data_IF_372597453726
#
_entry.id   IF_372597453726
#
_cell.length_a   1.000
_cell.length_b   1.000
_cell.length_c   1.000
_cell.angle_alpha   90.00
_cell.angle_beta   90.00
_cell.angle_gamma   90.00
#
_symmetry.space_group_name_H-M   'P 1'
#
loop_
_entity.id
_entity.type
_entity.pdbx_description
1 polymer ?
#
# COMPACT_ATOMS: atom_id res chain seq x y z
N UNK A 1 12.05 -17.39 2.69
CA UNK A 1 11.10 -16.91 1.99
C UNK A 1 11.45 -16.12 0.29
N UNK A 2 11.00 -16.60 -0.38
CA UNK A 2 11.43 -15.94 -1.52
C UNK A 2 10.80 -13.98 -1.74
N UNK A 3 11.00 -13.68 -2.53
CA UNK A 3 10.48 -12.41 -2.97
C UNK A 3 8.80 -12.37 -3.29
N UNK A 4 8.88 -13.25 -3.98
CA UNK A 4 7.19 -13.44 -4.18
C UNK A 4 6.14 -13.97 -3.06
N UNK A 5 6.62 -14.11 -1.85
CA UNK A 5 5.45 -14.44 -1.13
C UNK A 5 5.96 -13.17 -0.16
N UNK A 6 6.87 -12.42 -0.36
CA UNK A 6 7.12 -10.69 0.53
C UNK A 6 5.97 -9.81 -0.45
N UNK A 7 5.80 -10.18 -1.86
CA UNK A 7 5.14 -8.98 -2.61
C UNK A 7 3.76 -9.79 -2.46
N UNK A 8 3.34 -10.92 -2.11
CA UNK A 8 1.95 -11.22 -1.75
C UNK A 8 1.40 -10.88 -0.50
N UNK A 9 2.25 -11.19 0.71
CA UNK A 9 1.86 -10.28 1.83
C UNK A 9 1.40 -8.85 1.96
N UNK A 10 1.97 -8.06 1.17
CA UNK A 10 2.18 -6.40 1.23
C UNK A 10 0.74 -6.65 0.39
N UNK A 11 0.46 -7.07 -0.68
CA UNK A 11 -0.56 -6.73 -1.44
C UNK A 11 -1.70 -7.20 -0.87
N UNK A 12 -1.61 -8.60 0.24
CA UNK A 12 -2.89 -8.90 1.33
C UNK A 12 -3.10 -7.82 2.15
N UNK A 13 -2.31 -6.99 2.83
CA UNK A 13 -2.13 -6.03 3.76
C UNK A 13 -2.78 -5.03 2.91
N UNK A 14 -2.36 -4.52 1.83
CA UNK A 14 -3.05 -3.35 1.07
C UNK A 14 -4.55 -3.52 0.60
N UNK A 15 -4.76 -4.98 0.53
CA UNK A 15 -6.25 -4.90 0.02
C UNK A 15 -7.14 -4.91 1.61
N UNK A 16 -6.56 -5.62 2.46
CA UNK A 16 -7.23 -5.21 3.88
C UNK A 16 -7.46 -4.09 4.63
N UNK A 17 -6.49 -3.13 4.48
CA UNK A 17 -6.23 -1.62 4.61
C UNK A 17 -7.79 -1.05 3.75
N UNK A 18 -7.75 -1.31 2.44
CA UNK A 18 -8.44 -0.55 1.37
C UNK A 18 -10.04 -0.90 1.92
N UNK A 19 -9.99 -2.26 2.47
CA UNK A 19 -11.49 -2.86 2.95
C UNK A 19 -11.66 -1.97 4.28
N UNK A 20 -10.58 -1.47 5.19
CA UNK A 20 -11.12 -1.12 6.53
C UNK A 20 -10.78 -1.85 7.66
N UNK A 21 -10.29 -3.22 7.08
CA UNK A 21 -10.09 -4.31 8.34
C UNK A 21 -8.90 -3.89 9.05
N UNK A 22 -7.80 -3.32 8.33
CA UNK A 22 -6.60 -2.18 8.84
C UNK A 22 -6.81 -1.04 8.95
N UNK A 23 -6.38 -0.42 10.01
CA UNK A 23 -6.61 1.30 9.56
C UNK A 23 -5.19 1.70 10.39
N UNK A 24 -4.26 0.92 10.75
CA UNK A 24 -2.78 1.42 10.97
C UNK A 24 -1.75 0.38 10.04
N UNK A 25 -0.95 0.89 9.51
CA UNK A 25 -0.02 0.04 8.88
C UNK A 25 1.28 -0.14 10.05
N UNK A 26 1.55 -1.41 9.72
CA UNK A 26 2.32 -2.41 10.99
C UNK A 26 3.94 -1.66 11.22
N UNK A 27 4.41 -1.72 9.91
CA UNK A 27 5.71 -0.57 10.14
C UNK A 27 6.26 -0.05 8.63
N UNK A 28 7.11 0.73 8.78
CA UNK A 28 7.54 1.38 8.05
C UNK A 28 7.27 1.08 6.46
N UNK A 29 7.87 -0.19 5.85
CA UNK A 29 7.56 -0.73 4.68
C UNK A 29 6.18 -0.44 4.29
N UNK A 30 5.68 -1.04 5.08
CA UNK A 30 3.96 -1.18 4.70
C UNK A 30 3.44 0.52 4.99
N UNK A 31 3.35 1.24 5.59
CA UNK A 31 2.96 2.66 5.55
C UNK A 31 3.58 3.33 4.33
N UNK A 32 4.63 3.45 3.73
CA UNK A 32 5.03 3.71 2.90
C UNK A 32 4.56 2.93 1.40
N UNK A 33 4.21 1.90 1.68
CA UNK A 33 3.65 0.90 0.02
C UNK A 33 2.25 1.31 0.21
N UNK A 34 1.31 1.37 1.26
CA UNK A 34 -0.17 1.95 1.34
C UNK A 34 -0.35 3.20 1.28
N UNK A 35 0.36 4.58 1.33
CA UNK A 35 0.63 5.53 0.71
C UNK A 35 0.84 5.60 -0.46
N UNK A 36 1.84 4.71 -1.53
CA UNK A 36 1.87 4.50 -3.49
C UNK A 36 0.51 4.14 -3.55
N UNK A 37 0.44 2.86 -2.75
CA UNK A 37 -1.32 1.99 -3.43
C UNK A 37 -2.14 2.86 -3.41
N UNK A 38 -2.14 4.25 -2.50
CA UNK A 38 -3.15 4.84 -2.57
C UNK A 38 -3.54 6.08 -3.69
N UNK A 39 -2.31 6.49 -4.16
CA UNK A 39 -1.39 7.37 -4.95
C UNK A 39 -2.00 6.84 -6.37
N UNK A 40 -1.64 5.42 -6.52
CA UNK A 40 -1.90 4.71 -7.49
C UNK A 40 -3.85 4.75 -7.95
N UNK A 41 -4.25 4.52 -6.79
CA UNK A 41 -5.42 3.59 -6.80
C UNK A 41 -6.72 5.19 -7.15
N UNK A 42 -6.18 5.93 -6.37
CA UNK A 42 -6.83 7.16 -6.36
C UNK A 42 -8.21 7.83 -7.56
N UNK A 43 -7.72 7.42 -8.56
CA UNK A 43 -8.72 7.78 -10.10
C UNK A 43 -9.38 6.76 -10.12
N UNK A 44 -9.17 5.48 -9.47
CA UNK A 44 -10.31 4.86 -10.18
C UNK A 44 -10.83 3.33 -8.68
N UNK A 45 -10.50 3.52 -7.85
CA UNK A 45 -11.00 3.51 -6.48
C UNK A 45 -11.05 4.25 -5.36
N UNK A 46 -11.39 5.44 -5.58
CA UNK A 46 -11.21 6.29 -4.55
C UNK A 46 -11.33 6.23 -3.23
N UNK A 47 -12.27 5.47 -2.71
CA UNK A 47 -12.77 5.04 -1.44
C UNK A 47 -11.60 4.39 -0.33
N UNK A 48 -11.14 3.44 -1.86
CA UNK A 48 -9.93 2.48 -1.03
C UNK A 48 -8.75 3.16 -1.18
N UNK A 49 -8.78 4.46 -1.66
CA UNK A 49 -7.47 5.20 -2.50
C UNK A 49 -7.42 5.71 -0.53
N UNK A 50 -8.50 6.24 -0.46
CA UNK A 50 -8.47 7.25 1.27
C UNK A 50 -8.31 6.65 2.22
N UNK A 51 -8.94 4.87 2.79
CA UNK A 51 -8.50 4.49 3.66
C UNK A 51 -7.11 3.96 3.71
N UNK A 52 -6.40 3.72 2.51
CA UNK A 52 -4.82 2.99 2.53
C UNK A 52 -4.41 4.71 2.93
N UNK A 53 -4.64 5.24 2.23
CA UNK A 53 -4.32 6.97 2.61
C UNK A 53 -3.85 7.23 4.59
N UNK A 54 -5.51 6.57 5.19
CA UNK A 54 -5.87 7.35 6.07
C UNK A 54 -4.43 6.41 7.22
N UNK A 55 -4.65 4.84 6.43
CA UNK A 55 -3.63 3.51 7.52
C UNK A 55 -2.43 4.45 7.41
N UNK A 56 -1.19 5.17 6.31
CA UNK A 56 -0.55 5.62 6.01
C UNK A 56 -0.18 6.80 7.31
N UNK A 57 -1.00 7.30 7.12
CA UNK A 57 -0.98 8.45 7.67
C UNK A 57 -0.81 8.52 8.80
N UNK A 58 -1.66 7.32 9.68
CA UNK A 58 -1.77 6.92 11.21
C UNK A 58 -0.57 6.48 11.68
N UNK A 59 0.41 5.74 10.89
CA UNK A 59 1.76 5.66 11.11
C UNK A 59 2.55 6.47 11.45
N UNK A 60 2.46 7.66 10.14
CA UNK A 60 3.80 8.55 9.98
C UNK A 60 3.52 9.65 11.18
N UNK A 61 2.73 9.82 11.56
CA UNK A 61 1.89 10.50 12.81
C UNK A 61 2.80 10.40 13.75
N UNK A 62 3.45 8.91 14.57
CA UNK A 62 4.13 8.60 15.13
C UNK A 62 5.44 8.47 14.55
N UNK A 63 5.47 8.23 13.51
CA UNK A 63 7.36 7.84 12.74
C UNK A 63 6.89 8.69 11.47
N UNK A 64 7.23 10.28 11.42
CA UNK A 64 7.29 10.86 10.52
C UNK A 64 8.74 10.83 9.71
N UNK A 65 9.50 10.36 10.44
CA UNK A 65 11.10 10.19 9.12
C UNK A 65 11.15 9.12 9.13
N UNK A 66 9.87 8.16 8.69
CA UNK A 66 10.14 6.94 8.29
C UNK A 66 9.26 6.68 6.75
N UNK A 67 8.81 8.39 6.07
CA UNK A 67 8.48 8.39 5.27
C UNK A 67 9.47 8.73 3.87
N UNK A 68 9.24 8.30 2.69
CA UNK A 68 10.05 8.15 1.81
C UNK A 68 9.32 8.30 0.60
N UNK A 69 10.72 8.80 -0.49
CA UNK A 69 10.10 8.99 -1.69
C UNK A 69 9.08 8.17 -2.52
N UNK A 70 8.13 8.13 -3.24
CA UNK A 70 7.53 6.81 -3.85
C UNK A 70 8.74 6.47 -4.84
N UNK A 71 10.05 7.06 -5.46
CA UNK A 71 10.85 6.24 -6.40
C UNK A 71 11.42 5.44 -5.37
N UNK A 72 11.62 6.02 -4.09
CA UNK A 72 12.73 5.08 -2.97
C UNK A 72 11.83 3.83 -2.55
N UNK A 73 10.40 3.74 -2.55
CA UNK A 73 9.86 2.82 -2.25
C UNK A 73 9.43 1.26 -3.23
N UNK A 74 9.77 2.08 -4.84
CA UNK A 74 10.40 0.78 -5.60
C UNK A 74 11.81 0.34 -6.07
N UNK A 75 12.75 1.55 -5.67
CA UNK A 75 14.33 1.45 -5.15
C UNK A 75 14.78 0.47 -4.20
N UNK A 76 13.50 0.01 -3.04
CA UNK A 76 14.00 -0.32 -2.35
C UNK A 76 13.30 -2.28 -2.33
N UNK A 77 12.91 -2.34 -3.28
CA UNK A 77 11.99 -3.09 -3.57
C UNK A 77 11.32 -4.29 -3.13
N UNK A 78 10.07 -3.00 -2.25
CA UNK A 78 9.14 -3.32 -1.26
C UNK A 78 7.88 -3.58 -2.20
N UNK A 79 7.76 -3.10 -3.61
CA UNK A 79 6.99 -3.60 -4.58
C UNK A 79 7.78 -3.44 -5.92
N UNK A 80 7.27 -4.61 -6.84
CA UNK A 80 8.50 -4.68 -8.03
C UNK A 80 7.58 -3.55 -8.99
N UNK A 81 6.61 -2.81 -8.59
CA UNK A 81 6.46 -1.79 -9.79
C UNK A 81 5.25 -1.11 -9.47
N UNK A 82 5.13 0.23 -9.92
CA UNK A 82 4.11 0.64 -10.19
C UNK A 82 2.34 -0.06 -10.93
N UNK A 83 2.62 0.06 -12.01
CA UNK A 83 1.92 -1.09 -13.08
C UNK A 83 0.96 -2.12 -12.31
N UNK A 84 2.19 -2.91 -11.71
CA UNK A 84 2.05 -4.51 -11.33
C UNK A 84 1.15 -4.60 -10.22
N UNK A 85 1.30 -3.43 -9.17
CA UNK A 85 0.53 -3.15 -7.79
C UNK A 85 -0.58 -2.22 -8.18
N UNK A 86 -0.71 -1.85 -9.03
CA UNK A 86 -1.70 -1.02 -9.15
C UNK A 86 -3.09 -2.13 -9.58
N UNK A 87 -2.87 -2.82 -10.80
CA UNK A 87 -2.98 -4.10 -11.79
C UNK A 87 -3.42 -5.16 -10.53
N UNK A 88 -2.46 -5.08 -9.81
CA UNK A 88 -2.97 -6.67 -8.82
C UNK A 88 -4.07 -6.16 -7.43
N UNK A 89 -3.83 -4.87 -7.23
CA UNK A 89 -5.01 -4.54 -6.45
C UNK A 89 -6.18 -4.00 -6.71
N UNK A 90 -6.36 -3.73 -8.25
CA UNK A 90 -7.29 -3.48 -8.87
C UNK A 90 -8.30 -4.36 -9.15
N UNK A 91 -7.65 -5.74 -9.40
CA UNK A 91 -7.75 -7.19 -9.56
C UNK A 91 -8.43 -7.73 -8.44
N UNK A 92 -8.07 -7.65 -6.77
CA UNK A 92 -8.11 -8.17 -5.64
C UNK A 92 -9.03 -7.10 -5.02
N UNK A 93 -9.38 -5.85 -5.53
CA UNK A 93 -10.41 -4.77 -5.16
C UNK A 93 -11.72 -4.91 -5.75
N UNK A 94 -11.86 -5.47 -6.84
CA UNK A 94 -13.44 -5.61 -7.56
C UNK A 94 -14.36 -6.05 -7.20
N UNK A 95 -15.45 -6.10 -6.28
CA UNK A 95 -16.50 -6.72 -6.47
C UNK A 95 -16.77 -7.97 -7.05
N UNK A 96 -17.15 -8.83 -6.82
CA UNK A 96 -17.20 -10.53 -7.66
C UNK A 96 -18.75 -9.84 -8.00
#
# INVERSE_FOLDING_TARGET
MTSRDDERNVLARCAAASRGDITVAFDQREANVFRLAAMVLQSRLPVESVRLMHASEQYFRLYPTDKVSSADVVRKGWVSGLPRLRDMLTMQLRPH
#
